data_IF_076328405077
#
_entry.id   IF_076328405077
#
_cell.length_a   1.000
_cell.length_b   1.000
_cell.length_c   1.000
_cell.angle_alpha   90.00
_cell.angle_beta   90.00
_cell.angle_gamma   90.00
#
_symmetry.space_group_name_H-M   'P 1'
#
loop_
_entity.id
_entity.type
_entity.pdbx_description
1 polymer ?
#
# COMPACT_ATOMS: atom_id res chain seq x y z
N UNK A 1 -26.47 -10.14 9.85
CA UNK A 1 -26.09 -8.85 9.90
C UNK A 1 -25.38 -8.34 11.07
N UNK A 2 -24.09 -8.51 10.66
CA UNK A 2 -23.03 -8.20 11.34
C UNK A 2 -22.63 -6.42 12.12
N UNK A 3 -22.81 -6.39 13.12
CA UNK A 3 -22.87 -5.31 13.86
C UNK A 3 -21.04 -4.36 13.81
N UNK A 4 -20.65 -3.58 12.80
CA UNK A 4 -19.89 -3.24 12.98
C UNK A 4 -19.70 -1.90 14.00
N UNK A 5 -19.04 -2.48 15.31
CA UNK A 5 -18.65 -1.67 16.09
C UNK A 5 -17.39 -0.51 15.28
N UNK A 6 -17.73 0.43 15.77
CA UNK A 6 -16.89 1.62 15.32
C UNK A 6 -16.34 1.84 16.49
N UNK A 7 -15.26 1.38 16.69
CA UNK A 7 -14.04 1.57 17.60
C UNK A 7 -13.60 2.86 17.46
N UNK A 8 -14.45 4.61 17.75
CA UNK A 8 -13.73 5.64 18.16
C UNK A 8 -12.40 5.56 19.06
N UNK A 9 -11.03 5.69 18.12
CA UNK A 9 -9.91 5.77 18.67
C UNK A 9 -10.01 7.19 18.87
N UNK A 10 -10.01 7.68 20.37
CA UNK A 10 -9.85 9.39 20.51
C UNK A 10 -7.97 9.38 20.94
N UNK A 11 -7.23 10.40 20.76
CA UNK A 11 -6.50 11.00 20.88
C UNK A 11 -5.50 10.43 22.12
N UNK A 12 -6.55 10.50 23.18
CA UNK A 12 -6.29 10.25 24.99
C UNK A 12 -5.87 8.54 24.68
N UNK A 13 -6.89 7.57 23.89
CA UNK A 13 -6.41 6.64 23.29
C UNK A 13 -5.07 6.15 22.99
N UNK A 14 -4.37 6.78 21.88
CA UNK A 14 -3.61 6.67 21.26
C UNK A 14 -2.07 7.01 22.00
N UNK A 15 -2.35 8.30 22.89
CA UNK A 15 -1.46 8.53 24.40
C UNK A 15 -1.29 7.47 25.14
N UNK A 16 -2.45 6.97 25.82
CA UNK A 16 -2.44 5.71 26.48
C UNK A 16 -1.53 4.84 26.44
N UNK A 17 -2.03 4.07 24.77
CA UNK A 17 -1.33 3.14 23.94
C UNK A 17 0.38 3.02 24.12
N UNK A 18 1.17 4.70 23.88
CA UNK A 18 1.79 4.78 23.32
C UNK A 18 2.90 4.76 25.01
N UNK A 19 2.16 5.23 25.78
CA UNK A 19 2.98 5.28 27.31
C UNK A 19 2.66 3.32 27.39
N UNK A 20 1.93 2.89 27.53
CA UNK A 20 2.19 1.53 27.47
C UNK A 20 3.42 0.70 27.08
N UNK A 21 3.64 1.03 25.39
CA UNK A 21 4.46 0.87 25.13
C UNK A 21 5.88 1.14 25.28
N UNK A 22 6.00 2.95 25.86
CA UNK A 22 7.30 3.34 26.34
C UNK A 22 7.84 2.32 27.84
N UNK A 23 6.49 2.30 28.89
CA UNK A 23 6.37 1.33 29.47
C UNK A 23 7.83 0.01 29.71
N UNK A 24 6.57 -1.15 28.54
CA UNK A 24 7.52 -1.95 28.29
C UNK A 24 8.77 -2.05 27.14
N UNK A 25 8.53 -1.31 26.75
CA UNK A 25 10.58 -0.82 25.79
C UNK A 25 11.54 -0.60 27.13
N UNK A 26 10.88 0.28 28.09
CA UNK A 26 12.17 0.26 29.56
C UNK A 26 12.18 -1.52 30.25
N UNK A 27 11.17 -1.84 30.62
CA UNK A 27 11.00 -3.28 31.65
C UNK A 27 11.28 -4.26 30.62
N UNK A 28 11.12 -4.75 29.54
CA UNK A 28 11.15 -5.72 28.57
C UNK A 28 11.37 -5.73 27.10
N UNK A 29 12.94 -4.82 26.95
CA UNK A 29 13.26 -4.48 25.65
C UNK A 29 12.95 -5.44 24.90
N UNK A 30 13.74 -7.03 24.59
CA UNK A 30 13.03 -7.50 23.45
C UNK A 30 11.80 -7.78 23.66
N UNK A 31 11.03 -7.96 24.36
CA UNK A 31 9.70 -8.56 24.32
C UNK A 31 8.77 -7.42 23.51
N UNK A 32 9.54 -6.27 23.65
CA UNK A 32 8.66 -4.98 23.45
C UNK A 32 9.01 -4.67 22.17
N UNK A 33 10.61 -5.06 21.58
CA UNK A 33 11.40 -5.22 20.44
C UNK A 33 10.47 -6.14 19.21
N UNK A 34 9.98 -7.54 19.92
CA UNK A 34 9.33 -8.57 18.59
C UNK A 34 8.28 -7.73 18.82
N UNK A 35 7.14 -8.02 19.60
CA UNK A 35 5.65 -7.53 19.17
C UNK A 35 5.86 -6.08 18.52
N UNK A 36 6.43 -5.49 18.31
CA UNK A 36 6.98 -4.26 17.79
C UNK A 36 6.98 -4.22 16.16
N UNK A 37 8.03 -5.25 15.62
CA UNK A 37 8.40 -6.16 14.81
C UNK A 37 6.70 -6.65 14.07
N UNK A 38 6.67 -7.28 15.12
CA UNK A 38 5.13 -8.18 14.42
C UNK A 38 4.10 -7.25 14.19
N UNK A 39 4.14 -6.50 14.68
CA UNK A 39 2.60 -5.41 14.60
C UNK A 39 3.48 -4.90 13.30
N UNK A 40 4.32 -4.20 13.24
CA UNK A 40 4.71 -3.05 12.24
C UNK A 40 4.87 -4.16 10.81
N UNK A 41 5.25 -5.46 10.82
CA UNK A 41 4.65 -6.66 9.95
C UNK A 41 3.42 -6.71 9.35
N UNK A 42 2.44 -6.53 10.20
CA UNK A 42 0.81 -7.24 9.78
C UNK A 42 0.50 -5.90 9.58
N UNK A 43 1.15 -4.81 9.77
CA UNK A 43 0.34 -3.61 9.44
C UNK A 43 0.73 -3.19 7.93
N UNK A 44 2.54 -3.54 7.87
CA UNK A 44 3.14 -3.22 6.41
C UNK A 44 2.19 -4.27 5.37
N UNK A 45 1.59 -5.15 5.53
CA UNK A 45 1.03 -6.42 4.82
C UNK A 45 -0.31 -5.69 4.38
N UNK A 46 -1.00 -5.01 5.43
CA UNK A 46 -2.54 -4.40 5.26
C UNK A 46 -2.40 -3.72 4.32
N UNK A 47 -1.30 -2.59 4.63
CA UNK A 47 -1.22 -1.00 3.57
C UNK A 47 -0.86 -1.80 2.60
N UNK A 48 0.08 -2.78 2.14
CA UNK A 48 0.50 -3.61 0.86
C UNK A 48 -0.87 -3.95 0.09
N UNK A 49 -1.66 -4.66 0.98
CA UNK A 49 -3.08 -4.86 -0.17
C UNK A 49 -4.15 -3.67 -0.44
N UNK A 50 -3.81 -2.63 0.49
CA UNK A 50 -4.95 -1.51 -0.52
C UNK A 50 -3.23 -0.80 -1.71
N UNK A 51 -2.35 -0.68 -1.39
CA UNK A 51 -1.55 -0.46 -2.51
C UNK A 51 -1.72 -1.30 -3.94
N UNK A 52 -1.95 -2.32 -3.78
CA UNK A 52 -2.71 -3.32 -5.02
C UNK A 52 -4.05 -2.72 -5.73
N UNK A 53 -4.74 -2.08 -4.98
CA UNK A 53 -6.46 -1.73 -5.65
C UNK A 53 -5.82 -0.67 -6.50
N UNK A 54 -6.28 -0.88 -7.55
CA UNK A 54 -6.19 -0.16 -8.89
C UNK A 54 -7.63 0.86 -9.01
N UNK A 55 -7.00 2.34 -9.08
CA UNK A 55 -8.33 3.46 -9.02
C UNK A 55 -8.97 2.39 -10.18
N UNK A 56 -10.20 3.02 -9.74
CA UNK A 56 -11.31 3.21 -10.97
C UNK A 56 -11.50 3.50 -12.28
N UNK A 57 -11.44 3.46 -13.33
CA UNK A 57 -11.23 4.14 -14.65
C UNK A 57 -11.69 5.20 -14.86
N UNK A 58 -11.34 6.27 -15.01
CA UNK A 58 -11.42 7.50 -14.93
C UNK A 58 -11.92 7.98 -16.19
N UNK A 59 -13.02 8.27 -17.05
CA UNK A 59 -13.01 8.36 -18.92
C UNK A 59 -12.23 9.53 -19.25
N UNK A 60 -12.33 10.24 -18.12
CA UNK A 60 -12.17 11.97 -19.25
C UNK A 60 -10.00 12.10 -18.57
N UNK A 61 -9.85 11.06 -17.84
CA UNK A 61 -8.46 10.78 -17.70
C UNK A 61 -7.63 10.05 -19.15
N UNK A 62 -8.75 8.65 -19.60
CA UNK A 62 -8.29 7.92 -20.37
C UNK A 62 -8.33 8.52 -22.15
N UNK A 63 -9.05 10.01 -22.03
CA UNK A 63 -8.69 10.52 -23.14
C UNK A 63 -6.96 11.83 -23.14
N UNK A 64 -7.16 11.84 -21.90
CA UNK A 64 -5.81 12.39 -21.43
C UNK A 64 -4.22 11.70 -21.54
N UNK A 65 -4.78 10.66 -21.50
CA UNK A 65 -3.75 9.23 -21.38
C UNK A 65 -3.62 8.91 -23.12
N UNK A 66 -4.19 9.02 -23.37
CA UNK A 66 -4.33 8.84 -25.10
C UNK A 66 -3.92 9.60 -26.20
N UNK A 67 -4.37 10.57 -25.75
CA UNK A 67 -3.66 11.83 -26.17
C UNK A 67 -1.98 12.09 -25.53
N UNK A 68 -1.90 12.20 -24.65
CA UNK A 68 -0.61 12.51 -24.15
C UNK A 68 0.16 11.56 -24.19
N UNK A 69 -0.28 10.18 -24.83
CA UNK A 69 0.96 8.80 -24.91
C UNK A 69 1.41 8.70 -26.27
N UNK A 70 0.88 9.44 -27.09
CA UNK A 70 1.09 9.32 -28.49
C UNK A 70 0.35 8.40 -29.18
N UNK A 71 -1.39 8.37 -28.83
CA UNK A 71 -2.37 7.15 -29.41
C UNK A 71 -2.56 7.56 -30.68
N UNK A 72 -2.97 6.80 -31.75
CA UNK A 72 -3.50 7.03 -32.99
C UNK A 72 -3.93 8.70 -33.45
N UNK A 73 -2.57 9.00 -34.55
CA UNK A 73 -3.39 10.62 -34.82
C UNK A 73 -4.58 10.65 -35.94
N UNK A 74 -4.75 9.03 -36.86
CA UNK A 74 -5.71 8.84 -37.79
C UNK A 74 -6.38 7.44 -37.72
N UNK A 75 -7.51 7.56 -37.81
CA UNK A 75 -8.38 6.04 -38.49
C UNK A 75 -7.16 5.32 -39.04
N UNK A 76 -6.99 5.41 -40.26
CA UNK A 76 -5.93 4.58 -40.80
C UNK A 76 -4.15 4.45 -40.23
N UNK A 77 -4.40 4.88 -39.32
CA UNK A 77 -2.62 4.35 -38.42
C UNK A 77 -3.32 3.34 -37.86
N UNK A 78 -4.65 3.71 -37.31
CA UNK A 78 -5.40 2.55 -36.07
C UNK A 78 -5.64 1.37 -36.98
N UNK A 79 -6.04 1.63 -38.15
CA UNK A 79 -5.88 0.38 -38.90
C UNK A 79 -5.50 -0.66 -39.61
N UNK A 80 -4.29 0.14 -39.70
CA UNK A 80 -2.53 -0.23 -40.16
C UNK A 80 -2.11 -0.61 -39.25
N UNK A 81 -2.29 -0.37 -37.82
CA UNK A 81 -1.27 -1.02 -36.66
C UNK A 81 -2.33 -2.42 -36.50
N UNK A 82 -3.18 -2.34 -36.41
CA UNK A 82 -3.84 -4.02 -35.88
C UNK A 82 -4.17 -4.91 -36.89
N UNK A 83 -3.99 -4.31 -38.42
CA UNK A 83 -3.14 -5.41 -39.44
C UNK A 83 -2.50 -5.72 -39.15
N UNK A 84 -1.37 -5.05 -39.48
CA UNK A 84 0.27 -5.54 -39.00
C UNK A 84 -0.09 -6.65 -37.69
N UNK A 85 0.02 -5.95 -36.76
CA UNK A 85 -0.32 -6.77 -35.55
C UNK A 85 -0.76 -8.07 -35.62
N UNK A 86 -1.98 -8.51 -36.44
CA UNK A 86 -2.79 -9.16 -37.04
C UNK A 86 -2.07 -10.55 -37.70
N UNK A 87 -1.36 -9.82 -38.80
CA UNK A 87 0.03 -10.53 -39.22
C UNK A 87 0.94 -10.90 -38.73
N UNK A 88 1.59 -10.84 -37.72
CA UNK A 88 2.65 -11.01 -37.05
C UNK A 88 3.40 -9.94 -37.39
N UNK A 89 2.81 -8.80 -38.01
CA UNK A 89 4.37 -7.75 -38.48
C UNK A 89 5.20 -6.73 -37.87
N UNK A 90 4.32 -6.64 -36.70
CA UNK A 90 4.29 -6.27 -35.55
C UNK A 90 4.31 -6.76 -34.30
N UNK A 91 5.51 -7.12 -33.48
CA UNK A 91 5.15 -7.27 -31.66
C UNK A 91 4.45 -6.07 -31.14
N UNK A 92 4.06 -6.42 -30.17
CA UNK A 92 2.63 -5.74 -29.42
C UNK A 92 4.30 -5.42 -28.35
N UNK A 93 4.74 -4.51 -27.69
CA UNK A 93 5.90 -4.50 -26.81
C UNK A 93 5.23 -4.65 -25.48
N UNK A 94 3.83 -4.36 -25.22
CA UNK A 94 3.11 -4.76 -23.98
C UNK A 94 3.37 -6.40 -23.83
N UNK A 95 3.99 -7.20 -23.15
CA UNK A 95 3.97 -8.62 -22.58
C UNK A 95 3.90 -8.11 -20.88
N UNK A 96 2.52 -8.49 -21.10
CA UNK A 96 1.42 -8.64 -19.41
C UNK A 96 2.39 -9.87 -18.96
N UNK A 97 3.51 -9.40 -17.22
CA UNK A 97 3.86 -10.04 -16.48
C UNK A 97 3.51 -10.91 -16.34
N UNK A 98 3.93 -12.56 -16.41
CA UNK A 98 3.19 -13.35 -15.54
C UNK A 98 3.04 -13.09 -13.43
N UNK A 99 4.25 -12.41 -13.27
CA UNK A 99 4.73 -12.26 -11.69
C UNK A 99 3.48 -10.94 -11.23
N UNK A 100 2.18 -10.42 -11.82
CA UNK A 100 1.34 -9.07 -11.13
C UNK A 100 1.57 -8.28 -11.51
N UNK A 101 2.68 -8.01 -12.25
CA UNK A 101 3.42 -6.76 -12.34
C UNK A 101 3.61 -5.21 -11.39
N UNK A 102 2.99 -4.17 -11.22
CA UNK A 102 3.19 -3.35 -9.70
C UNK A 102 2.42 -4.10 -8.45
N UNK A 103 1.25 -4.68 -9.08
CA UNK A 103 0.58 -5.58 -7.38
C UNK A 103 1.65 -6.65 -7.04
N UNK A 104 2.15 -7.26 -7.88
CA UNK A 104 3.00 -8.80 -7.60
C UNK A 104 3.96 -8.24 -6.90
N UNK A 105 4.72 -7.39 -7.15
CA UNK A 105 5.80 -6.53 -6.66
C UNK A 105 6.52 -5.90 -5.70
N UNK A 106 5.62 -5.62 -4.88
CA UNK A 106 5.62 -5.28 -3.30
C UNK A 106 5.64 -5.89 -2.06
N UNK A 107 6.60 -5.67 -0.94
CA UNK A 107 7.48 -6.47 -0.01
C UNK A 107 7.41 -5.91 1.00
N UNK A 108 7.34 -6.17 2.02
CA UNK A 108 7.19 -6.13 3.29
C UNK A 108 8.66 -7.00 3.95
N UNK A 109 9.32 -5.53 4.45
CA UNK A 109 10.33 -6.01 5.47
C UNK A 109 10.62 -5.88 6.59
N UNK A 110 11.05 -6.62 8.06
CA UNK A 110 11.13 -6.19 9.10
C UNK A 110 12.34 -5.16 9.19
N UNK A 111 11.98 -4.40 10.11
CA UNK A 111 13.12 -4.08 10.99
C UNK A 111 12.84 -4.16 12.14
N UNK A 112 14.44 -3.56 13.04
CA UNK A 112 14.28 -3.76 14.71
C UNK A 112 12.76 -2.82 15.24
N UNK A 113 12.56 -2.21 14.89
CA UNK A 113 11.42 -1.53 15.55
C UNK A 113 10.56 -1.44 14.45
N UNK A 114 10.19 -1.68 13.10
CA UNK A 114 9.52 -1.47 12.64
C UNK A 114 9.42 -2.39 10.91
N UNK A 115 9.14 -2.05 9.86
CA UNK A 115 8.99 -2.56 8.67
C UNK A 115 9.01 -1.31 7.51
N UNK A 116 9.57 -1.83 6.51
CA UNK A 116 10.11 -0.97 5.20
C UNK A 116 9.09 -1.77 4.62
N UNK A 117 7.77 -0.95 3.38
CA UNK A 117 7.22 -1.54 2.10
C UNK A 117 8.17 -1.07 1.10
N UNK A 118 8.01 -1.41 0.30
CA UNK A 118 9.14 -1.72 -0.85
C UNK A 118 8.36 -2.13 -2.14
N UNK A 119 8.27 -1.83 -3.19
CA UNK A 119 7.78 -2.08 -4.58
C UNK A 119 9.33 -2.38 -5.27
N UNK A 120 9.33 -3.50 -5.81
CA UNK A 120 10.58 -3.84 -6.28
C UNK A 120 10.74 -3.68 -8.14
N UNK A 121 9.19 -3.03 -8.61
CA UNK A 121 9.58 -2.67 -10.28
C UNK A 121 9.84 -1.16 -10.22
N UNK A 122 11.11 -0.99 -11.90
CA UNK A 122 11.94 0.13 -11.61
C UNK A 122 10.89 0.91 -11.92
N UNK A 123 9.72 1.10 -12.34
CA UNK A 123 8.45 2.49 -12.65
C UNK A 123 7.33 2.72 -11.36
N UNK A 124 7.73 1.86 -9.78
CA UNK A 124 6.87 2.13 -9.34
C UNK A 124 6.86 3.55 -8.64
N UNK A 125 7.94 4.34 -8.55
CA UNK A 125 8.04 5.49 -8.08
C UNK A 125 7.37 6.18 -8.91
N UNK A 126 7.00 6.58 -10.66
CA UNK A 126 6.43 7.03 -11.07
C UNK A 126 4.89 6.72 -11.09
N UNK A 127 4.43 5.73 -10.41
CA UNK A 127 2.67 5.35 -9.93
C UNK A 127 2.45 5.99 -8.71
N UNK A 128 3.24 5.12 -7.94
CA UNK A 128 2.48 5.60 -6.33
C UNK A 128 3.72 6.07 -4.82
N UNK A 129 4.78 6.54 -5.14
CA UNK A 129 5.99 7.61 -4.67
C UNK A 129 5.07 9.14 -4.79
N UNK A 130 5.53 9.78 -3.64
CA UNK A 130 4.75 10.77 -3.49
C UNK A 130 5.64 12.52 -4.39
N UNK A 131 6.57 11.75 -4.28
CA UNK A 131 7.94 12.86 -5.08
C UNK A 131 7.66 12.63 -6.40
N UNK A 132 7.75 11.59 -6.95
CA UNK A 132 7.92 11.40 -8.66
C UNK A 132 6.77 10.72 -9.16
N UNK A 133 5.53 10.63 -8.79
CA UNK A 133 4.77 10.19 -9.38
C UNK A 133 4.18 11.24 -10.59
N UNK A 134 4.06 10.66 -11.63
CA UNK A 134 3.61 11.18 -12.79
C UNK A 134 2.34 11.76 -12.73
N UNK A 135 2.12 12.71 -13.19
CA UNK A 135 0.94 13.47 -13.47
C UNK A 135 -0.28 12.88 -14.18
N UNK A 136 -0.43 12.02 -15.02
CA UNK A 136 -1.46 10.89 -15.55
C UNK A 136 -1.82 9.94 -14.18
N UNK A 137 -0.98 9.57 -13.49
CA UNK A 137 -1.32 8.76 -12.27
C UNK A 137 -1.92 9.57 -11.41
N UNK A 138 -1.33 10.60 -10.50
CA UNK A 138 -2.19 11.27 -10.31
C UNK A 138 -3.55 11.77 -10.49
N UNK A 139 -3.77 12.14 -11.63
CA UNK A 139 -4.66 12.61 -12.17
C UNK A 139 -5.93 11.26 -12.35
N UNK A 140 -5.49 10.31 -12.68
CA UNK A 140 -5.92 9.06 -12.89
C UNK A 140 -6.74 8.23 -11.33
N UNK A 141 -6.12 8.84 -10.21
CA UNK A 141 -6.56 8.70 -9.01
C UNK A 141 -5.85 7.51 -8.08
N UNK A 142 -4.67 7.46 -8.64
CA UNK A 142 -3.80 6.24 -8.05
C UNK A 142 -3.15 7.09 -6.72
N UNK A 143 -3.29 6.31 -5.62
CA UNK A 143 -3.01 6.85 -4.69
C UNK A 143 -1.31 6.53 -4.09
N UNK A 144 -0.48 7.18 -3.66
CA UNK A 144 0.88 7.59 -2.93
C UNK A 144 0.90 6.23 -1.43
N UNK A 145 2.15 5.55 -1.96
CA UNK A 145 2.03 5.09 -0.45
C UNK A 145 2.20 5.50 1.24
N UNK A 146 2.83 6.85 0.66
CA UNK A 146 2.42 8.26 2.02
C UNK A 146 1.39 8.68 2.30
N UNK A 147 0.50 8.65 1.02
CA UNK A 147 -1.09 9.75 1.52
C UNK A 147 -1.75 8.50 1.69
N UNK A 148 -1.63 6.87 1.15
CA UNK A 148 -2.28 6.02 1.97
C UNK A 148 -2.54 5.48 2.80
N UNK A 149 -0.91 6.18 3.99
CA UNK A 149 -0.26 5.28 5.45
C UNK A 149 -1.09 6.79 5.75
N UNK A 150 -0.75 7.64 5.68
CA UNK A 150 -1.58 9.04 6.43
C UNK A 150 -2.66 9.09 6.47
N UNK A 151 -3.58 9.31 5.63
CA UNK A 151 -5.13 9.41 5.12
C UNK A 151 -5.66 8.60 5.90
N UNK A 152 -5.76 7.06 5.44
CA UNK A 152 -6.67 6.12 5.59
C UNK A 152 -5.71 5.40 6.38
N UNK A 153 -4.47 4.98 7.00
CA UNK A 153 -4.23 4.09 7.78
C UNK A 153 -3.78 4.11 9.16
N UNK A 154 -3.39 5.30 9.17
CA UNK A 154 -3.09 5.81 10.65
C UNK A 154 -4.67 6.32 11.46
N UNK A 155 -4.51 5.59 12.55
CA UNK A 155 -5.71 5.79 13.51
C UNK A 155 -6.94 4.28 13.15
N UNK A 156 -6.88 3.61 11.88
CA UNK A 156 -7.80 2.58 11.90
C UNK A 156 -7.84 1.84 12.79
N UNK A 157 -9.37 1.32 12.88
CA UNK A 157 -9.68 0.14 14.42
C UNK A 157 -8.98 -0.81 14.23
N UNK A 158 -8.77 -1.58 13.02
CA UNK A 158 -8.08 -2.31 12.52
C UNK A 158 -6.20 -2.73 12.97
N UNK A 159 -5.45 -1.36 12.56
CA UNK A 159 -4.50 -0.82 13.11
C UNK A 159 -4.16 -0.78 14.37
N UNK A 160 -5.00 -0.34 14.92
CA UNK A 160 -5.48 -0.03 16.33
C UNK A 160 -5.30 -1.63 17.29
N UNK A 161 -5.99 -2.43 17.00
CA UNK A 161 -6.55 -3.79 17.57
C UNK A 161 -5.07 -4.48 17.16
N UNK A 162 -4.45 -4.39 15.94
CA UNK A 162 -3.29 -4.77 15.96
C UNK A 162 -2.08 -4.65 16.86
N UNK A 163 -2.07 -3.24 17.05
CA UNK A 163 -1.01 -2.71 18.11
C UNK A 163 -1.40 -3.46 19.68
N UNK A 164 -2.40 -3.33 20.15
CA UNK A 164 -3.32 -3.88 21.11
C UNK A 164 -2.81 -5.30 21.37
N UNK A 165 -2.98 -5.94 20.61
CA UNK A 165 -2.62 -7.53 20.34
C UNK A 165 -1.42 -7.84 21.05
N UNK A 166 -0.91 -7.19 20.09
CA UNK A 166 0.48 -7.12 20.34
C UNK A 166 1.22 -6.87 21.47
N UNK A 167 0.72 -5.75 22.02
CA UNK A 167 1.22 -5.16 23.88
C UNK A 167 0.42 -6.35 25.08
N UNK A 168 -1.17 -6.71 24.63
CA UNK A 168 -1.61 -8.05 25.56
C UNK A 168 -0.54 -8.96 25.01
N UNK A 169 -0.12 -9.75 24.32
CA UNK A 169 0.74 -10.97 24.09
C UNK A 169 1.79 -10.74 24.59
N UNK A 170 2.41 -9.42 24.81
CA UNK A 170 4.02 -9.12 26.57
C UNK A 170 3.21 -9.32 27.42
N UNK A 171 1.96 -8.76 27.93
CA UNK A 171 1.83 -9.15 29.40
C UNK A 171 1.10 -10.31 29.12
N UNK A 172 0.71 -11.14 28.61
CA UNK A 172 0.28 -12.63 28.68
C UNK A 172 1.72 -13.17 28.94
N UNK A 173 2.94 -12.99 28.20
CA UNK A 173 4.34 -13.81 28.19
C UNK A 173 4.62 -13.74 29.49
N UNK A 174 4.41 -12.36 30.06
CA UNK A 174 5.18 -11.93 31.30
C UNK A 174 4.48 -12.18 32.54
N UNK A 175 3.02 -12.73 32.63
CA UNK A 175 2.45 -13.04 33.51
C UNK A 175 1.85 -11.40 34.17
N UNK A 176 1.70 -10.69 33.61
CA UNK A 176 1.13 -9.08 33.63
C UNK A 176 -0.62 -9.22 33.43
N UNK A 177 -0.77 -8.30 34.12
CA UNK A 177 -2.43 -7.89 34.02
C UNK A 177 -2.52 -6.72 32.91
N UNK A 178 -3.27 -6.90 31.86
CA UNK A 178 -3.45 -5.20 30.62
C UNK A 178 -4.40 -4.21 31.64
#
# INVERSE_FOLDING_TARGET
MQQKTAVSFNAKHLANLKAKIDKLAGSYPRAAERASRNASMAIGHMLVDELKIYPPSRPEVRSLAWKAGGGFVTDKQRRWYFLMLKHGMLDSPYRRRVSGGLAGAWNVRATKTGAIVTNKMPYAPFVQDERYQSRIHSQSGWKTAHSQWMKNFFGRPEVMRIIKESIEAIYQEKGLTY
#
